data_IF_327464044646
#
_entry.id   IF_327464044646
#
_cell.length_a   1.000
_cell.length_b   1.000
_cell.length_c   1.000
_cell.angle_alpha   90.00
_cell.angle_beta   90.00
_cell.angle_gamma   90.00
#
_symmetry.space_group_name_H-M   'P 1'
#
loop_
_entity.id
_entity.type
_entity.pdbx_description
1 polymer ?
#
# COMPACT_ATOMS: atom_id res chain seq x y z
N UNK A 1 15.05 4.12 -6.82
CA UNK A 1 14.80 4.86 -5.92
C UNK A 1 13.91 4.27 -4.45
N UNK A 2 14.56 3.22 -3.49
CA UNK A 2 14.18 2.47 -2.54
C UNK A 2 13.86 3.26 -1.52
N UNK A 3 12.33 3.86 -1.36
CA UNK A 3 12.15 3.85 -0.06
C UNK A 3 12.44 3.52 1.34
N UNK A 4 13.36 3.53 1.74
CA UNK A 4 13.77 2.30 3.19
C UNK A 4 13.27 3.25 4.26
N UNK A 5 11.86 2.92 4.74
CA UNK A 5 11.63 3.44 6.06
C UNK A 5 12.34 2.68 7.40
N UNK A 6 12.87 3.20 7.75
CA UNK A 6 13.74 2.77 9.01
C UNK A 6 12.92 2.60 10.07
N UNK A 7 12.76 0.94 11.01
CA UNK A 7 11.75 0.66 11.50
C UNK A 7 11.80 1.79 12.90
N UNK A 8 10.31 2.06 12.73
CA UNK A 8 9.75 2.91 13.80
C UNK A 8 8.32 2.50 13.74
N UNK A 9 7.96 1.90 15.09
CA UNK A 9 6.85 0.88 14.88
C UNK A 9 5.68 1.34 14.41
N UNK A 10 5.03 0.48 13.20
CA UNK A 10 4.14 0.53 12.24
C UNK A 10 3.11 1.24 12.25
N UNK A 11 2.40 1.70 13.25
CA UNK A 11 1.35 2.81 13.97
C UNK A 11 1.83 4.02 13.78
N UNK A 12 3.21 4.77 13.95
CA UNK A 12 3.31 5.88 13.90
C UNK A 12 3.65 6.77 12.39
N UNK A 13 4.26 6.10 11.54
CA UNK A 13 4.54 6.43 10.22
C UNK A 13 3.33 6.16 9.16
N UNK A 14 2.28 5.42 9.63
CA UNK A 14 1.49 5.41 8.87
C UNK A 14 0.26 6.45 8.83
N UNK A 15 0.24 6.40 10.10
CA UNK A 15 -1.17 7.88 10.31
C UNK A 15 -0.80 9.33 8.90
N UNK A 16 0.43 9.64 9.08
CA UNK A 16 0.88 10.75 8.38
C UNK A 16 0.32 10.56 6.62
N UNK A 17 0.20 9.63 6.17
CA UNK A 17 -0.02 8.81 5.01
C UNK A 17 -1.07 8.41 4.60
N UNK A 18 -2.24 8.24 5.72
CA UNK A 18 -3.68 7.73 5.43
C UNK A 18 -4.16 9.79 5.18
N UNK A 19 -3.96 10.36 6.98
CA UNK A 19 -4.91 11.88 6.99
C UNK A 19 -3.85 12.98 5.86
N UNK A 20 -3.23 12.12 5.14
CA UNK A 20 -2.44 13.68 3.92
C UNK A 20 -1.76 14.95 4.70
N UNK A 21 -1.12 14.73 5.76
CA UNK A 21 -0.28 15.46 6.72
C UNK A 21 1.25 15.29 6.34
N UNK A 22 1.70 13.74 5.22
CA UNK A 22 2.90 13.78 4.89
C UNK A 22 3.43 14.61 4.33
N UNK A 23 2.60 15.56 3.51
CA UNK A 23 3.33 17.11 2.94
C UNK A 23 3.60 18.00 3.93
N UNK A 24 3.12 18.01 4.93
CA UNK A 24 3.33 18.71 6.49
C UNK A 24 4.58 18.60 7.11
N UNK A 25 5.21 17.08 6.56
CA UNK A 25 6.26 16.68 7.74
C UNK A 25 7.66 17.43 6.75
N UNK A 26 7.81 18.51 6.18
CA UNK A 26 8.78 18.95 5.75
C UNK A 26 9.78 19.36 6.72
N UNK A 27 8.90 20.26 7.38
CA UNK A 27 10.12 20.76 8.80
C UNK A 27 10.63 19.70 9.64
N UNK A 28 10.52 18.50 9.67
CA UNK A 28 10.64 17.37 10.30
C UNK A 28 11.80 16.10 9.37
N UNK A 29 11.03 15.51 8.30
CA UNK A 29 12.03 15.21 7.04
C UNK A 29 11.72 15.67 6.14
N UNK A 30 12.98 15.06 5.22
CA UNK A 30 12.75 15.81 3.90
C UNK A 30 11.59 14.93 3.40
N UNK A 31 10.28 15.19 2.59
CA UNK A 31 9.50 14.18 1.69
C UNK A 31 9.74 14.14 0.45
N UNK A 32 9.77 13.25 -0.25
CA UNK A 32 9.96 13.33 -1.65
C UNK A 32 8.51 13.47 -2.29
N UNK A 33 8.84 13.78 -3.57
CA UNK A 33 7.14 14.01 -4.57
C UNK A 33 6.86 12.36 -4.59
N UNK A 34 7.39 11.47 -4.27
CA UNK A 34 7.12 9.99 -4.52
C UNK A 34 6.33 9.51 -3.34
N UNK A 35 6.85 10.14 -2.19
CA UNK A 35 6.53 9.81 -0.97
C UNK A 35 4.68 10.24 -1.13
N UNK A 36 4.71 11.13 -1.63
CA UNK A 36 3.69 12.26 -1.56
C UNK A 36 2.61 11.65 -2.09
N UNK A 37 3.05 11.25 -4.02
CA UNK A 37 2.18 10.85 -4.67
C UNK A 37 1.13 9.56 -3.32
N UNK A 38 2.43 8.55 -3.07
CA UNK A 38 2.02 7.26 -2.29
C UNK A 38 0.85 7.67 -1.31
N UNK A 39 0.96 8.59 -0.79
CA UNK A 39 0.01 9.48 0.44
C UNK A 39 -1.11 9.68 -0.24
N UNK A 40 -1.26 10.19 -1.14
CA UNK A 40 -2.00 10.52 -2.08
C UNK A 40 -3.04 9.11 -2.61
N UNK A 41 -2.30 8.70 -3.26
CA UNK A 41 -2.55 7.18 -3.56
C UNK A 41 -3.45 6.42 -2.41
N UNK A 42 -2.93 6.00 -1.29
CA UNK A 42 -3.54 5.74 -0.17
C UNK A 42 -4.92 6.06 0.61
N UNK A 43 -5.07 7.74 0.08
CA UNK A 43 -5.71 8.33 0.27
C UNK A 43 -7.40 8.34 -0.52
N UNK A 44 -6.92 8.22 -1.76
CA UNK A 44 -7.77 8.13 -2.93
C UNK A 44 -8.36 6.80 -2.91
N UNK A 45 -8.04 5.66 -2.72
CA UNK A 45 -8.17 4.21 -2.24
C UNK A 45 -9.14 3.99 -1.15
N UNK A 46 -8.64 4.75 0.28
CA UNK A 46 -9.91 4.90 0.91
C UNK A 46 -10.93 5.42 0.73
N UNK A 47 -10.78 6.26 0.11
CA UNK A 47 -11.93 8.17 -0.28
C UNK A 47 -12.64 6.55 -0.78
N UNK A 48 -12.22 5.91 -2.22
CA UNK A 48 -13.37 4.96 -3.14
C UNK A 48 -14.27 4.37 -2.39
N UNK A 49 -13.54 3.74 -1.35
CA UNK A 49 -13.63 2.20 -0.56
C UNK A 49 -15.50 3.20 0.76
N UNK A 50 -14.66 4.36 1.23
CA UNK A 50 -16.12 5.57 1.79
C UNK A 50 -16.72 5.77 1.25
N UNK A 51 -16.71 6.08 0.12
CA UNK A 51 -18.01 6.61 -1.34
C UNK A 51 -18.48 5.43 -1.18
N UNK A 52 -18.21 4.47 -1.74
CA UNK A 52 -18.86 3.26 -2.04
C UNK A 52 -17.97 2.13 -1.87
N UNK A 53 -18.84 1.58 -0.59
CA UNK A 53 -18.03 0.20 0.36
C UNK A 53 -18.13 -1.51 -0.62
N UNK A 54 -18.85 -1.11 -1.52
CA UNK A 54 -19.53 -2.32 -1.82
C UNK A 54 -18.75 -2.40 -3.99
N UNK A 55 -18.57 -0.98 -4.40
CA UNK A 55 -18.44 -1.16 -5.67
C UNK A 55 -16.92 0.18 -6.18
N UNK A 56 -17.09 1.07 -5.07
CA UNK A 56 -15.89 1.93 -5.25
C UNK A 56 -14.88 1.72 -5.89
N UNK A 57 -13.95 0.59 -4.94
CA UNK A 57 -12.35 0.32 -4.77
C UNK A 57 -12.60 -0.66 -6.19
N UNK A 58 -13.53 -1.29 -6.42
CA UNK A 58 -13.65 -1.89 -8.05
C UNK A 58 -13.43 -1.01 -9.37
N UNK A 59 -14.65 -0.09 -9.28
CA UNK A 59 -15.01 1.44 -10.29
C UNK A 59 -13.75 1.68 -10.46
N UNK A 60 -13.53 2.44 -9.30
CA UNK A 60 -12.07 3.18 -9.46
C UNK A 60 -10.51 3.09 -9.40
N UNK A 61 -10.34 1.68 -8.91
CA UNK A 61 -9.16 1.09 -8.84
C UNK A 61 -9.19 -0.15 -9.63
N UNK A 62 -10.12 -1.14 -10.15
CA UNK A 62 -10.02 -2.33 -10.21
C UNK A 62 -9.59 -3.01 -8.90
N UNK A 63 -10.07 -2.36 -7.81
CA UNK A 63 -9.15 -3.23 -6.85
C UNK A 63 -10.42 -4.16 -6.23
N UNK A 64 -10.52 -5.58 -6.72
CA UNK A 64 -11.23 -6.33 -6.24
C UNK A 64 -11.28 -7.07 -5.11
N UNK A 65 -12.95 -7.40 -4.42
CA UNK A 65 -12.45 -8.40 -2.95
C UNK A 65 -11.93 -9.29 -2.85
N UNK A 66 -10.99 -9.87 -1.74
CA UNK A 66 -10.25 -11.14 -1.86
C UNK A 66 -10.91 -12.34 -1.69
N UNK A 67 -10.31 -13.01 -2.71
CA UNK A 67 -11.21 -14.31 -2.86
C UNK A 67 -10.37 -15.40 -1.77
N UNK A 68 -10.25 -15.31 -0.95
CA UNK A 68 -9.48 -15.96 0.19
C UNK A 68 -8.98 -17.94 -0.26
N UNK A 69 -10.03 -18.57 -0.99
CA UNK A 69 -9.49 -19.75 -1.58
C UNK A 69 -8.65 -19.75 -3.04
N UNK A 70 -8.53 -18.52 -3.51
CA UNK A 70 -7.51 -18.84 -4.50
C UNK A 70 -6.04 -18.92 -4.06
N UNK A 71 -5.45 -20.30 -4.69
CA UNK A 71 -4.20 -20.80 -4.64
C UNK A 71 -3.24 -19.96 -4.66
N UNK A 72 -3.31 -18.69 -5.21
CA UNK A 72 -1.92 -17.31 -5.56
C UNK A 72 -2.20 -16.70 -4.15
N UNK A 73 -3.44 -16.94 -3.20
CA UNK A 73 -3.52 -15.77 -2.00
C UNK A 73 -4.58 -14.75 -2.53
N UNK A 74 -4.88 -14.75 -3.57
CA UNK A 74 -5.88 -13.68 -4.70
C UNK A 74 -5.13 -11.85 -4.71
N UNK A 75 -5.08 -11.48 -5.01
CA UNK A 75 -4.50 -10.02 -5.48
C UNK A 75 -4.33 -9.02 -4.42
N UNK A 76 -3.66 -8.26 -3.85
CA UNK A 76 -3.20 -7.57 -2.82
C UNK A 76 -2.59 -6.24 -3.64
N UNK A 77 -3.28 -4.89 -2.74
CA UNK A 77 -2.40 -3.65 -3.38
C UNK A 77 -1.40 -3.38 -2.32
N UNK A 78 -0.12 -3.14 -2.67
CA UNK A 78 1.17 -2.76 -2.71
C UNK A 78 1.52 -1.24 -2.90
N UNK A 79 1.77 -0.37 -1.91
CA UNK A 79 2.01 0.71 -1.97
C UNK A 79 3.20 1.10 -2.36
N UNK A 80 3.54 2.33 -2.86
CA UNK A 80 5.22 2.60 -2.82
C UNK A 80 6.26 1.66 -3.39
N UNK A 81 6.03 0.87 -3.97
CA UNK A 81 6.83 -0.25 -4.32
C UNK A 81 7.00 -0.58 -6.31
N UNK A 82 8.48 -0.42 -6.45
CA UNK A 82 9.21 -0.28 -7.67
C UNK A 82 8.95 1.40 -8.87
N UNK A 83 8.95 1.89 -7.83
CA UNK A 83 8.34 3.18 -8.56
C UNK A 83 7.30 3.57 -8.47
N UNK A 84 6.17 2.90 -7.84
CA UNK A 84 4.35 2.98 -8.56
C UNK A 84 3.97 3.16 -6.99
N UNK A 85 3.31 4.04 -6.99
CA UNK A 85 2.29 4.26 -5.90
C UNK A 85 1.26 3.85 -5.66
N UNK A 86 0.73 2.86 -6.52
CA UNK A 86 0.03 1.42 -5.90
C UNK A 86 0.19 0.75 -7.52
N UNK A 87 0.45 -0.70 -6.62
CA UNK A 87 0.36 -1.74 -7.72
C UNK A 87 -0.15 -3.35 -7.25
N UNK A 88 -1.08 -3.77 -7.96
CA UNK A 88 -0.89 -5.40 -7.53
C UNK A 88 -0.24 -5.95 -7.53
N UNK A 89 -0.22 -7.45 -6.46
CA UNK A 89 0.78 -8.31 -6.57
C UNK A 89 0.01 -9.75 -5.72
N UNK A 90 0.75 -10.33 -6.50
CA UNK A 90 -0.20 -11.93 -6.05
C UNK A 90 0.36 -11.90 -3.71
N UNK A 91 -0.92 -12.69 -3.56
CA UNK A 91 -0.69 -12.29 -2.02
C UNK A 91 0.00 -13.64 -1.63
N UNK A 92 0.22 -14.57 -2.28
CA UNK A 92 1.51 -15.57 -1.84
C UNK A 92 2.98 -14.58 -2.13
N UNK A 93 2.96 -13.44 -2.71
CA UNK A 93 4.32 -13.11 -2.55
C UNK A 93 4.73 -12.31 -1.26
N UNK A 94 3.17 -12.40 -0.15
CA UNK A 94 3.36 -12.12 0.83
C UNK A 94 3.32 -13.04 2.25
N UNK A 95 2.20 -14.13 1.63
CA UNK A 95 1.62 -14.93 2.96
C UNK A 95 2.55 -16.49 2.31
N UNK A 96 3.31 -16.16 1.19
CA UNK A 96 4.12 -17.85 0.55
C UNK A 96 4.84 -17.91 1.62
N UNK A 97 5.70 -16.82 2.37
CA UNK A 97 6.75 -17.38 3.54
C UNK A 97 6.26 -17.74 4.93
N UNK A 98 5.31 -18.19 5.10
CA UNK A 98 4.18 -18.71 6.38
C UNK A 98 4.65 -19.54 6.25
N UNK A 99 4.34 -20.20 4.65
CA UNK A 99 3.81 -21.79 4.42
C UNK A 99 5.03 -22.23 4.04
N UNK A 100 6.28 -21.32 3.59
CA UNK A 100 7.75 -22.40 3.65
C UNK A 100 7.64 -22.06 1.38
N UNK A 101 6.64 -21.04 0.94
CA UNK A 101 6.84 -20.95 -0.14
C UNK A 101 6.91 -19.78 -0.85
N UNK A 102 8.33 -19.79 -1.42
CA UNK A 102 8.94 -18.40 -2.06
C UNK A 102 9.78 -18.06 -0.61
N UNK A 103 10.50 -16.46 -1.01
CA UNK A 103 11.35 -15.92 -0.50
C UNK A 103 10.23 -14.25 0.04
N UNK A 104 10.29 -13.70 1.21
CA UNK A 104 9.19 -12.58 1.38
C UNK A 104 10.38 -11.67 1.18
N UNK A 105 9.48 -10.27 0.11
CA UNK A 105 10.53 -9.00 -0.14
C UNK A 105 10.19 -7.96 0.72
N UNK A 106 11.10 -7.56 1.26
CA UNK A 106 10.89 -6.58 2.70
C UNK A 106 10.94 -5.52 1.82
N UNK A 107 11.47 -4.85 0.69
CA UNK A 107 11.82 -3.81 -0.09
C UNK A 107 11.28 -3.30 -1.32
N UNK A 108 10.42 -2.38 -1.06
CA UNK A 108 9.50 -1.68 -2.52
C UNK A 108 10.13 -1.37 -3.46
#
# INVERSE_FOLDING_TARGET
MDVTIGSAHTITARHPWSFGTYELMDHVVDTTEFEVEVSRSIQDHIMAFVKDPYHGPQKTFGWEPQVASDPNGDYLLRFGAKGKAAGFIDGVEVDGVCYGIGEYDPFP
#
